data_IF_094083239457
#
_entry.id   IF_094083239457
#
_cell.length_a   1.000
_cell.length_b   1.000
_cell.length_c   1.000
_cell.angle_alpha   90.00
_cell.angle_beta   90.00
_cell.angle_gamma   90.00
#
_symmetry.space_group_name_H-M   'P 1'
#
loop_
_entity.id
_entity.type
_entity.pdbx_description
1 polymer ?
#
# COMPACT_ATOMS: atom_id res chain seq x y z
N UNK A 1 -12.52 51.39 8.71
CA UNK A 1 -13.99 50.70 8.44
C UNK A 1 -13.47 49.29 8.75
N UNK A 2 -13.89 48.15 9.07
CA UNK A 2 -13.31 46.65 9.52
C UNK A 2 -14.40 45.78 8.36
N UNK A 3 -13.73 45.35 7.29
CA UNK A 3 -14.35 44.48 6.23
C UNK A 3 -14.07 43.41 6.70
N UNK A 4 -15.45 42.66 7.42
CA UNK A 4 -15.88 41.44 7.84
C UNK A 4 -15.94 40.41 6.78
N UNK A 5 -14.71 39.50 6.38
CA UNK A 5 -14.98 38.36 5.21
C UNK A 5 -15.57 37.64 5.33
N UNK A 6 -16.40 36.99 4.49
CA UNK A 6 -17.85 36.02 4.50
C UNK A 6 -16.67 35.00 5.22
N UNK A 7 -17.60 34.17 6.02
CA UNK A 7 -17.72 32.54 5.81
C UNK A 7 -17.43 31.70 4.59
N UNK A 8 -16.98 31.14 4.30
CA UNK A 8 -16.85 29.94 3.14
C UNK A 8 -17.22 28.63 3.57
N UNK A 9 -19.10 28.76 3.81
CA UNK A 9 -19.74 27.70 3.75
C UNK A 9 -19.88 27.02 2.66
N UNK A 10 -20.21 25.51 2.41
CA UNK A 10 -20.65 24.41 1.50
C UNK A 10 -20.42 24.28 0.01
N UNK A 11 -19.51 25.27 -0.56
CA UNK A 11 -19.14 24.96 -1.99
C UNK A 11 -18.45 23.42 -2.33
N UNK A 12 -18.07 22.60 -0.84
CA UNK A 12 -17.31 21.51 -1.16
C UNK A 12 -18.19 20.61 -0.99
N UNK A 13 -19.69 20.69 -0.92
CA UNK A 13 -20.05 19.48 -0.48
C UNK A 13 -21.21 18.77 -1.79
N UNK A 14 -21.43 19.65 -2.80
CA UNK A 14 -22.18 19.39 -4.32
C UNK A 14 -21.59 18.84 -4.87
N UNK A 15 -20.00 19.38 -5.20
CA UNK A 15 -18.57 18.37 -5.98
C UNK A 15 -18.41 17.11 -5.38
N UNK A 16 -18.37 16.64 -4.37
CA UNK A 16 -18.44 15.51 -3.52
C UNK A 16 -19.83 14.54 -3.42
N UNK A 17 -20.71 15.06 -3.72
CA UNK A 17 -21.88 14.26 -4.01
C UNK A 17 -22.44 13.67 -5.35
N UNK A 18 -21.91 14.70 -6.31
CA UNK A 18 -21.88 14.71 -7.63
C UNK A 18 -20.79 13.55 -8.17
N UNK A 19 -20.01 13.10 -7.45
CA UNK A 19 -18.59 12.16 -7.94
C UNK A 19 -19.08 11.63 -6.80
N UNK A 20 -19.95 11.19 -6.06
CA UNK A 20 -20.19 9.81 -5.42
C UNK A 20 -21.18 9.32 -6.35
N UNK A 21 -21.96 9.88 -6.98
CA UNK A 21 -22.77 9.05 -7.85
C UNK A 21 -22.47 8.68 -9.41
N UNK A 22 -21.50 9.35 -9.85
CA UNK A 22 -21.11 8.88 -10.80
C UNK A 22 -19.19 8.03 -10.83
N UNK A 23 -19.09 8.01 -9.10
CA UNK A 23 -17.99 7.26 -9.05
C UNK A 23 -18.47 5.38 -9.08
N UNK A 24 -19.52 4.88 -8.65
CA UNK A 24 -20.43 3.49 -8.67
C UNK A 24 -20.29 2.87 -10.21
N UNK A 25 -20.30 3.23 -10.79
CA UNK A 25 -19.66 2.80 -12.29
C UNK A 25 -18.44 2.48 -13.16
N UNK A 26 -17.47 3.10 -12.16
CA UNK A 26 -16.53 2.75 -12.12
C UNK A 26 -15.49 0.94 -12.48
N UNK A 27 -16.14 0.25 -13.77
CA UNK A 27 -16.14 -1.04 -13.74
C UNK A 27 -14.40 -1.47 -13.96
N UNK A 28 -14.09 -1.33 -12.72
CA UNK A 28 -12.46 -1.99 -12.78
C UNK A 28 -11.94 -3.17 -14.31
N UNK A 29 -11.17 -2.49 -14.96
CA UNK A 29 -10.39 -3.33 -15.94
C UNK A 29 -9.24 -3.06 -15.11
N UNK A 30 -9.17 -3.83 -13.94
CA UNK A 30 -7.73 -4.08 -13.86
C UNK A 30 -7.41 -5.13 -15.03
N UNK A 31 -6.14 -4.84 -15.21
CA UNK A 31 -5.34 -6.24 -16.28
C UNK A 31 -4.57 -7.15 -14.78
N UNK A 32 -5.80 -7.50 -14.27
CA UNK A 32 -5.20 -9.07 -13.10
C UNK A 32 -4.70 -9.63 -14.06
N UNK A 33 -3.38 -9.79 -13.38
CA UNK A 33 -2.10 -10.97 -14.21
C UNK A 33 -2.90 -12.19 -14.02
N UNK A 34 -3.45 -13.39 -14.80
CA UNK A 34 -4.32 -14.17 -15.28
C UNK A 34 -3.21 -15.48 -14.07
N UNK A 35 -3.44 -15.88 -12.86
CA UNK A 35 -3.19 -16.88 -11.91
C UNK A 35 -4.55 -17.30 -12.09
N UNK A 36 -5.09 -18.22 -12.73
CA UNK A 36 -6.00 -20.24 -12.54
C UNK A 36 -4.73 -20.84 -12.02
N UNK A 37 -4.45 -21.55 -11.56
CA UNK A 37 -5.65 -22.81 -10.71
C UNK A 37 -5.99 -23.34 -9.06
N UNK A 38 -6.72 -23.14 -8.50
CA UNK A 38 -7.00 -23.90 -7.70
C UNK A 38 -7.07 -23.31 -5.84
N UNK A 39 -8.32 -23.27 -5.17
CA UNK A 39 -8.32 -22.68 -4.25
C UNK A 39 -8.05 -23.98 -3.44
N UNK A 40 -6.89 -23.82 -2.48
CA UNK A 40 -6.36 -24.29 -1.55
C UNK A 40 -5.07 -23.66 -1.04
N UNK A 41 -4.38 -23.29 0.03
CA UNK A 41 -3.29 -23.31 0.75
C UNK A 41 -2.27 -21.56 0.68
N UNK A 42 -2.89 -21.57 1.79
CA UNK A 42 -2.23 -20.49 2.79
C UNK A 42 -1.06 -21.37 3.32
N UNK A 43 -0.03 -21.06 1.82
CA UNK A 43 1.46 -20.84 2.49
C UNK A 43 2.17 -21.43 1.30
N UNK A 44 3.51 -20.21 1.48
CA UNK A 44 4.62 -20.66 0.39
C UNK A 44 4.70 -20.83 -0.98
N UNK A 45 3.85 -19.11 -1.49
CA UNK A 45 4.17 -18.63 -2.94
C UNK A 45 5.69 -17.83 -2.84
N UNK A 46 6.72 -18.30 -2.81
CA UNK A 46 8.29 -17.55 -2.89
C UNK A 46 8.41 -16.95 -4.22
N UNK A 47 7.67 -15.69 -4.23
CA UNK A 47 7.95 -15.38 -5.83
C UNK A 47 10.07 -14.36 -5.38
N UNK A 48 10.73 -15.02 -5.64
CA UNK A 48 12.10 -14.75 -6.03
C UNK A 48 11.91 -14.23 -7.46
N UNK A 49 13.06 -13.21 -7.46
CA UNK A 49 13.56 -12.62 -8.52
C UNK A 49 14.59 -13.91 -8.87
N UNK A 50 15.35 -13.28 -10.19
CA UNK A 50 16.40 -13.85 -10.98
C UNK A 50 17.60 -14.43 -10.12
N UNK A 51 17.36 -13.35 -9.24
CA UNK A 51 18.72 -12.71 -7.89
C UNK A 51 18.54 -13.80 -6.92
N UNK A 52 17.18 -14.16 -6.79
CA UNK A 52 17.06 -15.10 -5.61
C UNK A 52 16.67 -14.35 -4.39
N UNK A 53 15.79 -12.97 -4.65
CA UNK A 53 15.76 -11.98 -3.56
C UNK A 53 13.96 -11.98 -4.14
N UNK A 54 13.29 -11.86 -2.71
CA UNK A 54 12.13 -11.34 -2.66
C UNK A 54 11.20 -9.90 -3.96
N UNK A 55 10.35 -10.00 -4.71
CA UNK A 55 10.06 -8.68 -5.62
C UNK A 55 9.23 -8.30 -4.51
N UNK A 56 9.56 -6.90 -5.40
CA UNK A 56 8.90 -5.27 -4.32
C UNK A 56 7.78 -5.72 -3.83
N UNK A 57 6.68 -6.37 -4.88
CA UNK A 57 5.37 -6.71 -4.44
C UNK A 57 5.03 -7.53 -3.89
N UNK A 58 6.33 -8.16 -3.49
CA UNK A 58 5.68 -9.35 -2.53
C UNK A 58 6.41 -8.84 -0.91
N UNK A 59 7.21 -7.74 -0.76
CA UNK A 59 7.38 -7.56 0.10
C UNK A 59 6.46 -6.37 0.91
N UNK A 60 5.96 -5.79 -0.33
CA UNK A 60 4.42 -5.18 -0.44
C UNK A 60 3.25 -5.90 0.07
N UNK A 61 3.02 -6.81 -0.18
CA UNK A 61 1.77 -7.63 0.40
C UNK A 61 2.26 -7.96 1.94
N UNK A 62 3.38 -8.77 2.28
CA UNK A 62 3.63 -9.02 3.64
C UNK A 62 3.67 -7.92 4.47
N UNK A 63 4.41 -6.15 4.35
CA UNK A 63 4.22 -5.36 4.85
C UNK A 63 2.32 -4.89 5.17
N UNK A 64 1.41 -4.95 4.09
CA UNK A 64 -0.03 -4.81 3.84
C UNK A 64 -0.60 -6.11 5.20
N UNK A 65 -0.29 -7.24 4.90
CA UNK A 65 -0.49 -8.55 5.42
C UNK A 65 -0.97 -8.02 7.09
N UNK A 66 1.00 -7.92 7.59
CA UNK A 66 1.49 -7.82 8.52
C UNK A 66 0.56 -6.82 9.51
N UNK A 67 0.26 -5.64 8.25
CA UNK A 67 -0.13 -4.50 9.39
C UNK A 67 -2.15 -4.58 9.23
N UNK A 68 -2.72 -5.56 8.71
CA UNK A 68 -3.98 -6.04 8.87
C UNK A 68 -4.63 -4.49 7.47
N UNK A 69 -3.85 -4.04 6.96
CA UNK A 69 -4.33 -2.94 5.90
C UNK A 69 -4.58 -3.42 4.18
N UNK A 70 -5.71 -3.22 4.07
CA UNK A 70 -6.02 -3.46 2.58
C UNK A 70 -5.24 -2.49 1.51
N UNK A 71 -4.50 -3.00 0.14
CA UNK A 71 -3.57 -2.34 -0.66
C UNK A 71 -4.49 -1.08 -0.73
N UNK A 72 -6.45 -1.27 -1.09
CA UNK A 72 -6.99 0.10 -1.18
C UNK A 72 -7.04 1.59 -0.25
N UNK A 73 -6.49 1.15 1.09
CA UNK A 73 -6.41 1.84 1.91
C UNK A 73 -4.84 2.07 2.46
N UNK A 74 -4.21 1.22 1.78
CA UNK A 74 -2.91 1.93 1.93
C UNK A 74 -2.22 3.46 0.97
N UNK A 75 -1.65 4.16 1.62
CA UNK A 75 -1.05 5.43 0.75
C UNK A 75 0.89 5.55 1.01
N UNK A 76 1.09 4.20 -0.34
CA UNK A 76 2.57 3.78 -0.17
C UNK A 76 3.64 5.58 -0.45
N UNK A 77 4.16 5.93 0.54
CA UNK A 77 5.15 6.74 0.69
C UNK A 77 6.42 6.73 -0.03
N UNK A 78 6.91 5.44 0.59
CA UNK A 78 8.08 5.29 0.11
C UNK A 78 8.36 3.10 -0.16
N UNK A 79 8.75 2.83 -1.66
CA UNK A 79 9.08 1.48 -1.72
C UNK A 79 10.42 1.56 -2.17
N UNK A 80 11.51 1.07 -1.43
CA UNK A 80 13.02 0.87 -2.41
C UNK A 80 13.55 -0.10 -1.33
N UNK A 81 14.45 -0.74 -2.25
CA UNK A 81 15.45 -2.15 -2.19
C UNK A 81 16.82 -0.91 -1.87
N UNK A 82 17.76 -1.19 -0.12
CA UNK A 82 18.60 -0.86 -0.01
C UNK A 82 19.66 -2.28 0.35
N UNK A 83 20.40 -1.78 0.64
CA UNK A 83 21.78 -2.79 0.95
C UNK A 83 22.56 -2.49 2.05
N UNK A 84 22.21 -2.87 3.20
CA UNK A 84 22.44 -2.70 4.84
C UNK A 84 23.28 -3.82 4.55
N UNK A 85 24.61 -3.20 5.21
CA UNK A 85 25.69 -4.12 5.09
C UNK A 85 25.82 -5.76 4.43
N UNK A 86 25.49 -5.37 3.31
CA UNK A 86 25.73 -6.38 2.15
C UNK A 86 24.09 -7.52 2.12
N UNK A 87 23.72 -6.75 3.17
CA UNK A 87 22.18 -7.83 3.31
C UNK A 87 21.27 -6.58 2.06
N UNK A 88 20.14 -6.98 1.16
CA UNK A 88 19.21 -6.57 0.38
C UNK A 88 18.28 -6.11 1.07
N UNK A 89 17.35 -4.83 1.68
CA UNK A 89 16.27 -5.24 2.35
C UNK A 89 15.46 -4.31 1.48
N UNK A 90 14.44 -4.88 1.77
CA UNK A 90 13.28 -3.87 1.47
C UNK A 90 12.77 -2.42 2.31
N UNK A 91 12.53 -0.88 2.22
CA UNK A 91 11.79 -0.23 3.31
C UNK A 91 10.95 0.27 2.12
N UNK A 92 9.68 0.06 3.54
CA UNK A 92 8.41 0.11 2.97
C UNK A 92 7.89 1.17 3.63
N UNK A 93 7.19 2.67 2.91
CA UNK A 93 6.56 3.47 4.25
C UNK A 93 5.15 3.27 3.68
N UNK A 94 4.00 3.35 4.62
CA UNK A 94 2.80 3.77 4.12
C UNK A 94 1.90 4.35 5.17
N UNK A 95 0.96 5.39 4.65
CA UNK A 95 -0.46 5.85 5.69
C UNK A 95 -1.16 4.91 5.34
N UNK A 96 -2.30 4.41 6.80
CA UNK A 96 -3.79 4.25 6.62
C UNK A 96 -4.24 4.38 7.78
N UNK A 97 -5.22 4.59 8.30
CA UNK A 97 -6.15 4.78 9.50
C UNK A 97 -5.57 5.65 10.11
N UNK A 98 -5.00 7.42 9.30
CA UNK A 98 -4.06 8.09 9.79
C UNK A 98 -2.91 7.67 11.12
N UNK A 99 -2.37 6.81 10.84
CA UNK A 99 -1.37 6.02 11.40
C UNK A 99 0.08 5.74 9.99
N UNK A 100 1.37 6.16 10.23
CA UNK A 100 2.44 6.10 9.45
C UNK A 100 3.01 4.59 9.47
N UNK A 101 2.94 3.95 8.62
CA UNK A 101 3.41 2.20 8.93
C UNK A 101 5.01 2.46 8.53
N UNK A 102 5.92 1.96 9.02
CA UNK A 102 7.46 2.18 8.31
C UNK A 102 7.28 0.68 8.68
N UNK A 103 7.71 -0.23 7.97
CA UNK A 103 8.47 -1.82 7.39
C UNK A 103 9.98 -1.70 6.93
N UNK A 104 11.01 -2.06 7.52
CA UNK A 104 12.01 -3.09 6.87
C UNK A 104 12.02 -4.97 6.98
N UNK A 105 12.17 -5.17 5.75
CA UNK A 105 11.82 -6.53 5.23
C UNK A 105 12.67 -7.11 4.25
N UNK A 106 13.46 -7.98 4.53
CA UNK A 106 14.89 -8.84 4.75
C UNK A 106 14.66 -9.40 3.09
N UNK A 107 15.04 -8.93 2.01
CA UNK A 107 14.31 -8.87 0.57
C UNK A 107 15.10 -10.81 0.38
N UNK A 108 16.19 -11.16 0.54
CA UNK A 108 16.66 -13.08 0.85
C UNK A 108 15.56 -13.67 0.99
N UNK A 109 14.98 -13.33 1.98
CA UNK A 109 13.53 -14.13 2.72
C UNK A 109 12.52 -13.92 2.81
N UNK A 110 12.08 -12.89 2.79
CA UNK A 110 11.27 -12.12 3.13
C UNK A 110 10.26 -11.72 4.91
N UNK A 111 11.70 -11.94 5.90
CA UNK A 111 11.03 -11.47 7.00
C UNK A 111 11.28 -10.19 6.98
N UNK A 112 10.46 -9.72 8.25
CA UNK A 112 10.26 -8.47 8.41
C UNK A 112 11.60 -8.11 9.76
N UNK A 113 12.46 -7.71 9.48
CA UNK A 113 13.42 -7.27 10.28
C UNK A 113 13.18 -5.87 11.65
N UNK A 114 11.83 -5.21 11.01
CA UNK A 114 12.15 -3.97 11.54
C UNK A 114 10.46 -3.63 11.09
N UNK A 115 9.57 -3.05 12.33
CA UNK A 115 8.22 -2.55 12.30
C UNK A 115 8.42 -1.54 13.42
N UNK A 116 7.97 -0.28 12.66
CA UNK A 116 7.22 0.95 13.21
C UNK A 116 5.74 1.78 12.93
N UNK A 117 4.92 1.58 13.99
CA UNK A 117 3.80 2.52 13.69
C UNK A 117 3.61 3.86 14.47
N UNK A 118 3.71 5.33 14.32
CA UNK A 118 2.87 6.43 14.68
C UNK A 118 1.42 7.00 14.43
#
# INVERSE_FOLDING_TARGET
MKNKKIKKGCFNYIITLITFLLSISFSTKAKGNSINFDKSILVAVSIKSSDGQITANRAKAIALSHAGISESSANFKKIKLDNKNGKPVYEIEFVANNSRYEFEINASIGSIIKFNKR
#
